data_IF_248027222826
#
_entry.id   IF_248027222826
#
_cell.length_a   1.000
_cell.length_b   1.000
_cell.length_c   1.000
_cell.angle_alpha   90.00
_cell.angle_beta   90.00
_cell.angle_gamma   90.00
#
_symmetry.space_group_name_H-M   'P 1'
#
loop_
_entity.id
_entity.type
_entity.pdbx_description
1 polymer ?
#
# COMPACT_ATOMS: atom_id res chain seq x y z
N UNK A 1 -8.29 -14.80 -1.05
CA UNK A 1 -8.12 -13.84 -0.07
C UNK A 1 -9.08 -13.51 1.34
N UNK A 2 -10.24 -13.75 1.33
CA UNK A 2 -11.50 -13.82 2.05
C UNK A 2 -11.00 -14.81 3.26
N UNK A 3 -11.29 -16.13 2.55
CA UNK A 3 -11.46 -17.46 3.08
C UNK A 3 -9.93 -17.04 4.67
N UNK A 4 -8.72 -16.89 3.85
CA UNK A 4 -7.74 -16.55 4.71
C UNK A 4 -7.61 -15.77 5.65
N UNK A 5 -7.92 -14.04 5.30
CA UNK A 5 -7.84 -13.58 6.39
C UNK A 5 -8.96 -13.69 7.37
N UNK A 6 -9.88 -13.94 7.83
CA UNK A 6 -11.03 -14.94 8.47
C UNK A 6 -10.25 -15.50 9.18
N UNK A 7 -9.11 -16.48 8.97
CA UNK A 7 -8.31 -17.03 10.17
C UNK A 7 -7.25 -16.67 10.54
N UNK A 8 -6.91 -15.28 10.28
CA UNK A 8 -5.99 -14.15 11.05
C UNK A 8 -6.64 -13.64 11.83
N UNK A 9 -7.75 -13.89 12.66
CA UNK A 9 -8.32 -13.03 13.57
C UNK A 9 -8.56 -13.62 14.95
N UNK A 10 -8.13 -14.12 15.63
CA UNK A 10 -7.20 -13.15 16.30
C UNK A 10 -6.19 -12.81 15.35
N UNK A 11 -5.42 -11.95 15.75
CA UNK A 11 -3.59 -11.54 14.82
C UNK A 11 -2.94 -13.09 15.33
N UNK A 12 -2.16 -13.60 14.30
CA UNK A 12 -1.37 -14.14 14.74
C UNK A 12 0.12 -13.19 15.63
N UNK A 13 1.23 -14.09 16.29
CA UNK A 13 1.94 -13.29 16.42
C UNK A 13 2.85 -13.06 15.63
N UNK A 14 3.30 -11.82 15.69
CA UNK A 14 4.78 -11.41 15.04
C UNK A 14 3.39 -10.73 13.48
N UNK A 15 4.21 -9.66 12.85
CA UNK A 15 4.35 -8.80 11.44
C UNK A 15 3.70 -9.81 10.48
N UNK A 16 2.57 -9.66 10.17
CA UNK A 16 2.03 -10.51 8.75
C UNK A 16 1.90 -9.32 7.65
N UNK A 17 2.80 -9.66 6.64
CA UNK A 17 2.71 -9.13 5.61
C UNK A 17 1.75 -9.26 4.56
N UNK A 18 0.85 -8.29 4.25
CA UNK A 18 -0.67 -8.41 3.46
C UNK A 18 0.39 -7.81 1.63
N UNK A 19 0.85 -8.79 0.96
CA UNK A 19 1.43 -7.99 -0.56
C UNK A 19 0.40 -8.23 -1.37
N UNK A 20 0.03 -7.47 -2.12
CA UNK A 20 -0.38 -7.13 -3.01
C UNK A 20 0.51 -6.59 -4.29
N UNK A 21 0.09 -7.46 -5.32
CA UNK A 21 1.38 -7.44 -6.76
C UNK A 21 0.63 -6.92 -7.60
N UNK A 22 -0.95 -6.96 -7.78
CA UNK A 22 -1.60 -6.14 -8.85
C UNK A 22 -1.72 -4.54 -8.80
N UNK A 23 -1.11 -4.22 -7.87
CA UNK A 23 -1.33 -2.48 -7.60
C UNK A 23 0.41 -2.24 -7.30
N UNK A 24 1.29 -3.14 -7.94
CA UNK A 24 2.82 -3.01 -7.78
C UNK A 24 3.17 -1.99 -8.02
N UNK A 25 3.84 -0.77 -7.62
CA UNK A 25 4.28 0.21 -7.84
C UNK A 25 5.52 0.49 -8.44
N UNK A 26 6.40 -0.53 -8.10
CA UNK A 26 7.57 -0.86 -9.30
C UNK A 26 7.45 -1.25 -10.68
N UNK A 27 6.12 -2.10 -10.66
CA UNK A 27 5.73 -2.75 -12.06
C UNK A 27 4.98 -1.65 -12.91
N UNK A 28 4.51 -0.33 -12.52
CA UNK A 28 4.09 0.41 -13.09
C UNK A 28 2.84 0.87 -12.49
N UNK A 29 2.38 0.38 -11.49
CA UNK A 29 0.92 0.57 -11.10
C UNK A 29 0.71 1.57 -10.24
N UNK A 30 0.19 2.40 -10.32
CA UNK A 30 -0.47 3.62 -9.63
C UNK A 30 -0.26 3.54 -8.27
N UNK A 31 -0.39 2.38 -7.37
CA UNK A 31 -0.46 2.52 -6.01
C UNK A 31 -1.30 2.66 -5.12
N UNK A 32 -2.81 2.95 -5.77
CA UNK A 32 -3.55 3.40 -5.23
C UNK A 32 -5.03 2.13 -4.56
N UNK A 33 -4.79 1.10 -5.68
CA UNK A 33 -5.51 0.19 -5.20
C UNK A 33 -6.02 -0.04 -4.11
N UNK A 34 -7.66 -0.24 -3.72
CA UNK A 34 -8.26 -0.35 -2.70
C UNK A 34 -8.86 -1.77 -2.22
N UNK A 35 -8.74 -2.98 -3.23
CA UNK A 35 -8.84 -4.21 -3.51
C UNK A 35 -8.73 -4.87 -1.66
N UNK A 36 -7.11 -4.53 -0.97
CA UNK A 36 -6.85 -4.94 -0.02
C UNK A 36 -7.63 -4.40 0.99
N UNK A 37 -7.29 -2.56 0.78
CA UNK A 37 -7.80 -2.04 2.13
C UNK A 37 -9.60 -2.19 2.72
N UNK A 38 -10.27 -2.15 1.35
CA UNK A 38 -11.80 -3.07 1.37
C UNK A 38 -11.71 -4.50 2.39
N UNK A 39 -10.64 -5.36 2.27
CA UNK A 39 -11.23 -6.99 2.63
C UNK A 39 -9.89 -6.34 3.79
N UNK A 40 -8.95 -5.90 4.43
CA UNK A 40 -8.63 -5.41 5.78
C UNK A 40 -10.27 -5.18 6.98
N UNK A 41 -10.59 -4.18 6.06
CA UNK A 41 -11.69 -3.19 6.83
C UNK A 41 -13.13 -4.54 6.80
N UNK A 42 -13.49 -5.35 5.77
CA UNK A 42 -14.69 -6.02 5.67
C UNK A 42 -14.25 -6.75 6.86
N UNK A 43 -13.26 -7.49 7.03
CA UNK A 43 -12.75 -8.68 8.07
C UNK A 43 -12.24 -7.82 9.00
N UNK A 44 -12.24 -6.89 9.42
CA UNK A 44 -11.82 -5.83 10.65
C UNK A 44 -10.72 -6.62 11.78
N UNK A 45 -9.54 -6.85 10.46
CA UNK A 45 -8.33 -6.92 11.27
C UNK A 45 -7.79 -6.01 12.01
N UNK A 46 -7.10 -6.24 13.24
CA UNK A 46 -6.36 -5.43 14.10
C UNK A 46 -5.61 -4.69 13.95
N UNK A 47 -4.98 -3.90 14.56
CA UNK A 47 -3.76 -3.34 14.06
C UNK A 47 -3.00 -3.39 12.73
N UNK A 48 -3.80 -2.61 12.16
CA UNK A 48 -3.45 -2.62 10.66
C UNK A 48 -2.82 -1.35 9.65
N UNK A 49 -1.83 -1.62 8.91
CA UNK A 49 -1.77 -0.19 8.24
C UNK A 49 -1.35 -0.57 6.92
N UNK A 50 -1.48 0.30 5.98
CA UNK A 50 -1.46 0.03 4.20
C UNK A 50 -1.33 1.50 3.97
N UNK A 51 0.08 1.77 3.01
CA UNK A 51 0.04 2.73 1.99
C UNK A 51 -1.08 3.03 0.73
N UNK A 52 -1.23 4.04 0.84
CA UNK A 52 -1.81 3.98 -0.45
C UNK A 52 -1.31 5.14 -1.30
N UNK A 53 -1.46 5.78 -2.57
CA UNK A 53 -0.57 6.57 -3.46
C UNK A 53 -2.02 7.44 -4.02
N UNK A 54 -2.24 8.79 -3.07
CA UNK A 54 -3.40 9.56 -3.21
C UNK A 54 -2.93 11.00 -3.13
N UNK A 55 -2.82 11.68 -3.80
CA UNK A 55 -1.91 13.31 -3.97
C UNK A 55 -3.81 14.15 -3.95
N UNK A 56 -4.96 13.47 -3.83
CA UNK A 56 -5.90 13.98 -4.02
C UNK A 56 -6.59 14.23 -2.45
N UNK A 57 -6.26 13.27 -1.83
CA UNK A 57 -6.44 13.13 -0.39
C UNK A 57 -5.96 13.74 0.74
N UNK A 58 -4.30 13.88 0.54
CA UNK A 58 -3.44 14.12 1.05
C UNK A 58 -3.84 15.99 0.57
N UNK A 59 -4.26 16.37 -0.25
CA UNK A 59 -4.35 18.14 -0.84
C UNK A 59 -5.53 18.11 0.62
N UNK A 60 -6.61 17.07 0.36
CA UNK A 60 -7.72 17.69 1.22
C UNK A 60 -7.52 18.07 2.81
N UNK A 61 -6.26 16.75 3.35
CA UNK A 61 -6.15 16.95 4.39
C UNK A 61 -5.45 17.98 4.68
N UNK A 62 -4.64 18.57 4.12
CA UNK A 62 -3.86 19.50 4.67
C UNK A 62 -3.78 21.08 5.57
N UNK A 63 -5.39 21.07 5.07
CA UNK A 63 -5.92 22.56 5.90
C UNK A 63 -6.23 22.59 7.33
N UNK A 64 -6.99 20.66 7.27
CA UNK A 64 -7.05 20.74 8.14
C UNK A 64 -6.46 20.63 10.04
N UNK A 65 -7.21 20.98 11.08
CA UNK A 65 -6.34 20.49 12.39
C UNK A 65 -5.74 19.01 13.04
N UNK A 66 -5.03 18.56 13.16
CA UNK A 66 -4.37 17.48 13.47
C UNK A 66 -5.79 16.55 14.43
N UNK A 67 -6.03 15.67 14.70
CA UNK A 67 -7.13 14.82 15.59
C UNK A 67 -8.86 15.46 14.82
N UNK A 68 -8.57 15.97 13.72
CA UNK A 68 -9.65 16.14 12.66
C UNK A 68 -10.23 14.62 12.41
N UNK A 69 -11.74 15.07 12.51
CA UNK A 69 -12.58 13.93 11.81
C UNK A 69 -12.86 13.95 10.45
N UNK A 70 -13.01 13.39 9.00
CA UNK A 70 -13.34 13.78 8.12
C UNK A 70 -13.70 12.69 7.16
N UNK A 71 -14.67 12.89 6.60
CA UNK A 71 -15.06 11.64 5.29
C UNK A 71 -14.31 11.81 3.70
N UNK A 72 -13.54 11.29 3.27
CA UNK A 72 -13.24 11.50 2.24
C UNK A 72 -13.18 10.24 1.56
N UNK A 73 -13.31 10.32 0.56
CA UNK A 73 -12.49 9.07 -1.06
C UNK A 73 -11.02 8.99 -1.21
N UNK A 74 -10.87 7.99 -0.70
CA UNK A 74 -9.42 7.45 -0.42
C UNK A 74 -9.15 6.06 -1.16
N UNK A 75 -7.78 6.18 -2.32
CA UNK A 75 -7.45 5.63 -3.43
C UNK A 75 -8.37 5.28 -4.68
N UNK A 76 -8.23 4.17 -5.04
CA UNK A 76 -9.16 3.68 -6.28
C UNK A 76 -9.31 4.42 -7.85
N UNK A 77 -8.23 5.62 -7.98
CA UNK A 77 -8.70 6.70 -8.92
C UNK A 77 -7.62 6.41 -10.52
N UNK A 78 -6.99 5.67 -9.76
CA UNK A 78 -5.64 5.37 -11.01
C UNK A 78 -6.06 4.10 -11.87
N UNK A 79 -6.73 3.46 -12.14
CA UNK A 79 -7.16 2.29 -12.80
C UNK A 79 -8.36 1.72 -12.72
N UNK A 80 -8.72 1.94 -14.04
CA UNK A 80 -10.26 0.95 -14.19
C UNK A 80 -10.35 -0.26 -13.69
N UNK A 81 -9.69 -0.98 -13.44
CA UNK A 81 -9.45 -2.14 -12.78
C UNK A 81 -9.76 -2.59 -11.27
N UNK A 82 -9.69 -1.38 -10.77
CA UNK A 82 -10.05 -1.53 -9.27
C UNK A 82 -11.79 -0.60 -9.57
N UNK A 83 -12.39 -1.23 -7.84
CA UNK A 83 -13.34 -1.51 -7.33
C UNK A 83 -13.99 0.12 -7.44
N UNK A 84 -12.84 1.37 -6.83
CA UNK A 84 -13.16 2.59 -7.12
C UNK A 84 -12.78 2.95 -5.87
N UNK A 85 -12.99 4.92 -5.49
CA UNK A 85 -12.55 5.22 -4.54
C UNK A 85 -13.24 4.28 -3.31
N UNK A 86 -12.90 4.24 -2.14
CA UNK A 86 -13.62 4.45 -0.54
C UNK A 86 -13.64 5.40 -0.02
N UNK A 87 -14.99 5.71 0.48
CA UNK A 87 -15.58 7.04 1.23
C UNK A 87 -15.07 6.53 2.59
N UNK A 88 -13.93 6.91 3.49
CA UNK A 88 -13.86 6.66 4.59
C UNK A 88 -14.04 7.66 5.36
N UNK A 89 -14.93 7.71 7.14
CA UNK A 89 -14.76 8.33 8.20
C UNK A 89 -13.13 8.17 8.57
N UNK A 90 -12.13 8.80 8.51
CA UNK A 90 -10.99 9.04 9.31
C UNK A 90 -10.59 9.96 10.42
N UNK A 91 -9.49 9.74 10.85
CA UNK A 91 -9.08 10.88 11.93
C UNK A 91 -7.81 10.77 11.27
N UNK A 92 -7.43 12.32 11.59
CA UNK A 92 -5.69 12.72 10.55
C UNK A 92 -5.12 12.37 11.75
N UNK A 93 -4.42 11.95 11.86
CA UNK A 93 -3.40 11.99 13.21
C UNK A 93 -1.71 12.32 12.68
N UNK A 94 -1.61 12.56 11.69
CA UNK A 94 0.06 13.06 11.29
C UNK A 94 -0.02 13.90 9.91
N UNK A 95 0.69 15.37 9.83
CA UNK A 95 0.71 15.47 8.42
C UNK A 95 2.56 15.65 8.79
N UNK A 96 3.61 15.00 7.76
CA UNK A 96 4.83 15.32 7.24
C UNK A 96 5.01 15.38 5.69
N UNK A 97 6.80 15.84 5.64
CA UNK A 97 7.20 15.51 4.77
C UNK A 97 7.70 14.26 4.52
N UNK A 98 7.78 13.73 3.08
CA UNK A 98 7.76 12.64 2.75
C UNK A 98 9.92 12.35 2.48
N UNK A 99 10.48 12.82 2.98
CA UNK A 99 11.82 13.16 2.59
C UNK A 99 12.72 11.98 3.78
N UNK A 100 12.64 10.71 3.23
CA UNK A 100 13.74 10.05 4.50
C UNK A 100 15.10 9.72 3.29
N UNK A 101 16.03 9.16 4.38
CA UNK A 101 17.49 8.81 4.12
C UNK A 101 16.84 6.98 3.98
N UNK A 102 17.61 6.21 3.03
CA UNK A 102 17.13 4.85 2.91
C UNK A 102 18.21 4.28 3.67
N UNK A 103 17.04 3.48 4.61
CA UNK A 103 18.25 2.44 5.74
C UNK A 103 18.89 1.18 5.09
N UNK A 104 18.96 0.86 3.71
CA UNK A 104 19.46 0.32 3.14
C UNK A 104 20.15 0.92 1.64
N UNK A 105 21.15 1.82 1.63
CA UNK A 105 22.36 2.16 0.74
C UNK A 105 22.81 1.28 -0.39
N UNK A 106 22.31 0.12 -0.04
CA UNK A 106 22.73 -0.96 -1.16
C UNK A 106 21.61 -1.15 -2.03
N UNK A 107 20.33 -0.94 -1.27
CA UNK A 107 18.96 -1.60 -2.02
C UNK A 107 18.74 -1.50 -3.69
N UNK A 108 17.91 -1.88 -4.10
CA UNK A 108 17.31 -1.17 -5.54
C UNK A 108 16.77 0.48 -5.26
N UNK A 109 16.02 0.00 -4.50
CA UNK A 109 15.86 1.59 -4.29
C UNK A 109 16.86 2.40 -4.50
N UNK A 110 17.85 2.39 -3.78
CA UNK A 110 19.52 3.07 -3.93
C UNK A 110 19.83 3.42 -4.81
N UNK A 111 19.96 2.24 -6.15
CA UNK A 111 20.18 2.54 -7.51
C UNK A 111 19.54 2.95 -8.24
N UNK A 112 18.38 3.65 -8.03
CA UNK A 112 17.03 4.69 -8.87
C UNK A 112 17.70 5.87 -8.30
N UNK A 113 17.31 5.86 -6.81
CA UNK A 113 17.23 7.37 -6.36
C UNK A 113 18.47 7.71 -5.85
N UNK A 114 19.38 7.04 -5.52
CA UNK A 114 20.66 7.58 -4.42
C UNK A 114 20.47 7.21 -2.59
N UNK A 115 21.10 7.58 -1.69
CA UNK A 115 20.84 7.24 -0.28
C UNK A 115 19.91 8.45 0.41
N UNK A 116 18.06 8.94 -0.48
CA UNK A 116 17.52 9.41 0.20
C UNK A 116 16.05 9.21 -1.16
N UNK A 117 14.88 9.36 -0.23
CA UNK A 117 13.70 9.28 -1.15
C UNK A 117 12.67 10.08 -1.18
N UNK A 118 11.65 10.61 -1.66
CA UNK A 118 11.07 11.68 -1.49
C UNK A 118 9.38 11.35 -1.55
N UNK A 119 8.75 10.70 -0.58
CA UNK A 119 7.10 10.87 -0.91
C UNK A 119 6.20 11.75 -1.39
N UNK A 120 6.85 12.62 -1.33
CA UNK A 120 6.02 14.35 -1.29
C UNK A 120 5.65 14.79 0.27
N UNK A 121 4.27 15.72 0.46
CA UNK A 121 3.51 15.73 1.38
C UNK A 121 3.33 13.99 1.50
N UNK A 122 2.83 14.03 2.85
CA UNK A 122 2.04 13.14 3.37
C UNK A 122 1.05 13.46 4.50
N UNK A 123 0.07 12.35 4.40
CA UNK A 123 -0.70 12.53 5.84
C UNK A 123 -1.17 10.86 6.14
N UNK A 124 -0.81 10.47 7.31
CA UNK A 124 -1.36 9.59 8.40
C UNK A 124 -2.83 9.60 8.63
N UNK A 125 -3.82 9.20 8.77
CA UNK A 125 -5.02 8.64 9.05
C UNK A 125 -5.19 7.90 9.01
N UNK A 126 -6.73 7.27 10.13
CA UNK A 126 -6.94 6.11 11.02
C UNK A 126 -8.18 6.19 10.81
N UNK A 127 -8.97 5.03 11.12
CA UNK A 127 -10.28 4.61 10.37
C UNK A 127 -10.57 3.43 11.29
N UNK A 128 -11.13 3.42 12.43
CA UNK A 128 -10.76 2.04 13.38
C UNK A 128 -9.61 1.50 13.26
N UNK A 129 -9.31 0.16 13.53
CA UNK A 129 -8.26 -0.49 13.41
C UNK A 129 -6.73 -0.58 12.38
N UNK A 130 -7.63 0.48 11.24
CA UNK A 130 -6.41 0.78 10.00
C UNK A 130 -5.74 2.07 9.90
N UNK A 131 -4.36 2.14 10.20
CA UNK A 131 -3.82 3.43 10.27
C UNK A 131 -3.39 3.31 8.29
N UNK A 132 -3.84 4.71 7.51
CA UNK A 132 -3.54 4.38 6.38
C UNK A 132 -2.20 5.88 5.98
N UNK A 133 -1.56 5.24 5.44
CA UNK A 133 -0.21 6.02 5.09
C UNK A 133 -0.73 6.94 3.64
N UNK A 134 -1.44 7.46 3.44
CA UNK A 134 -1.47 8.78 2.31
C UNK A 134 -0.04 9.22 1.53
N UNK A 135 0.23 8.72 0.48
CA UNK A 135 1.34 9.54 -0.03
C UNK A 135 0.83 10.77 -1.35
N UNK A 136 1.73 11.31 -1.94
CA UNK A 136 1.33 12.39 -2.97
C UNK A 136 2.17 11.89 -4.04
N UNK A 137 3.48 11.10 -3.81
CA UNK A 137 4.09 10.23 -4.94
C UNK A 137 4.15 9.12 -4.73
N UNK A 138 3.80 8.29 -5.84
CA UNK A 138 4.07 7.27 -5.71
C UNK A 138 5.48 7.16 -4.91
N UNK A 139 5.19 5.56 -4.13
CA UNK A 139 6.04 5.33 -3.31
C UNK A 139 6.15 3.89 -3.11
N UNK A 140 7.17 2.75 -3.77
CA UNK A 140 7.72 1.88 -3.41
C UNK A 140 7.58 1.32 -2.24
N UNK A 141 7.32 -0.07 -1.92
CA UNK A 141 7.67 0.02 -0.32
C UNK A 141 9.16 -0.97 -0.41
N UNK A 142 9.93 -0.11 -0.75
CA UNK A 142 11.52 -1.10 -0.84
C UNK A 142 12.16 -0.66 0.61
N UNK A 143 12.02 0.53 1.00
CA UNK A 143 12.66 0.89 2.55
C UNK A 143 11.86 1.04 3.81
N UNK A 144 11.93 0.49 4.77
CA UNK A 144 11.30 1.31 6.21
C UNK A 144 10.99 2.22 6.31
N UNK A 145 12.19 3.62 5.87
CA UNK A 145 12.39 4.59 5.88
C UNK A 145 10.71 5.31 5.28
N UNK A 146 9.94 4.74 4.85
CA UNK A 146 8.77 5.10 4.00
C UNK A 146 7.30 4.99 5.29
N UNK A 147 7.86 4.15 6.43
CA UNK A 147 6.93 4.22 7.51
C UNK A 147 7.63 5.07 8.82
N UNK A 148 9.03 5.06 8.95
CA UNK A 148 9.69 6.13 9.85
C UNK A 148 9.66 7.00 10.27
N UNK A 149 9.43 7.63 8.77
CA UNK A 149 9.59 9.14 8.54
C UNK A 149 8.40 9.67 8.99
N UNK A 150 7.56 8.89 9.03
CA UNK A 150 5.90 9.23 9.39
C UNK A 150 5.77 9.28 10.99
N UNK A 151 6.69 8.66 11.67
CA UNK A 151 6.70 8.45 12.63
C UNK A 151 5.92 7.35 13.10
N UNK A 152 5.76 6.22 12.39
CA UNK A 152 5.12 4.97 12.65
C UNK A 152 6.48 4.07 12.56
N UNK A 153 6.43 3.21 13.80
CA UNK A 153 7.34 1.76 13.32
C UNK A 153 6.52 0.80 13.23
N UNK A 154 6.78 0.16 12.16
CA UNK A 154 6.10 -1.03 11.02
C UNK A 154 6.42 -2.04 12.07
N UNK A 155 7.40 -2.94 12.73
CA UNK A 155 7.31 -3.72 13.66
C UNK A 155 5.99 -3.85 15.25
N UNK A 156 5.42 -2.23 15.22
CA UNK A 156 4.63 -2.81 16.02
C UNK A 156 2.94 -2.90 15.04
N UNK A 157 3.14 -3.26 14.32
CA UNK A 157 1.59 -3.57 13.48
C UNK A 157 1.53 -5.29 13.68
N UNK A 158 -0.05 -5.13 13.54
CA UNK A 158 0.07 -7.17 13.31
C UNK A 158 -0.10 -7.16 11.80
N UNK A 159 -0.45 -6.04 10.91
CA UNK A 159 -0.68 -6.50 9.49
C UNK A 159 -0.06 -5.16 9.04
N UNK A 160 0.71 -5.47 7.81
CA UNK A 160 1.15 -4.11 6.84
C UNK A 160 0.76 -5.01 5.27
N UNK A 161 -0.13 -3.53 4.78
CA UNK A 161 -0.31 -4.40 3.70
C UNK A 161 0.84 -3.58 2.28
N UNK A 162 1.18 -4.10 1.44
CA UNK A 162 2.36 -3.88 0.87
C UNK A 162 2.00 -3.85 -0.79
N UNK A 163 2.43 -2.89 -1.43
CA UNK A 163 1.36 -3.10 -3.01
C UNK A 163 3.10 -2.92 -3.67
N UNK A 164 3.52 -4.42 -3.94
CA UNK A 164 4.81 -4.90 -4.58
C UNK A 164 4.87 -6.28 -5.05
N UNK A 165 5.70 -6.62 -6.21
CA UNK A 165 5.83 -8.20 -6.21
C UNK A 165 6.83 -8.65 -5.57
N UNK A 166 7.72 -8.36 -5.50
CA UNK A 166 9.44 -8.97 -4.95
C UNK A 166 10.37 -8.19 -4.09
N UNK A 167 10.43 -6.79 -4.52
CA UNK A 167 11.57 -6.10 -4.48
C UNK A 167 11.35 -5.41 -2.60
N UNK A 168 10.09 -5.33 -2.52
CA UNK A 168 9.44 -5.23 -0.62
C UNK A 168 10.09 -6.01 0.03
N UNK A 169 10.39 -7.29 -0.17
CA UNK A 169 11.17 -8.40 0.18
C UNK A 169 12.73 -7.73 0.83
N UNK A 170 13.47 -7.27 0.20
CA UNK A 170 14.92 -6.94 0.99
C UNK A 170 14.24 -5.85 2.41
N UNK A 171 13.38 -5.16 2.36
CA UNK A 171 12.82 -4.29 3.24
C UNK A 171 12.02 -5.09 4.68
N UNK A 172 11.41 -5.76 4.16
CA UNK A 172 10.69 -6.38 4.94
C UNK A 172 10.80 -7.76 5.03
N UNK A 173 11.50 -8.56 4.76
CA UNK A 173 12.09 -9.99 5.46
C UNK A 173 12.55 -10.24 6.90
N UNK A 174 13.11 -8.99 6.76
CA UNK A 174 14.26 -9.02 8.62
C UNK A 174 12.81 -8.90 9.42
N UNK A 175 11.60 -8.21 9.13
CA UNK A 175 10.69 -7.89 10.29
C UNK A 175 9.28 -8.64 10.42
N UNK A 176 9.44 -9.22 9.02
CA UNK A 176 8.02 -9.79 8.61
C UNK A 176 8.19 -11.59 8.87
N UNK A 177 7.16 -11.90 10.27
CA UNK A 177 6.92 -12.96 10.91
C UNK A 177 6.33 -13.95 9.55
N UNK A 178 5.71 -13.49 8.85
CA UNK A 178 4.84 -14.44 7.35
C UNK A 178 4.66 -13.35 6.42
N UNK A 179 4.59 -13.46 5.13
CA UNK A 179 4.14 -12.87 3.83
C UNK A 179 2.79 -13.45 3.22
N UNK A 180 1.79 -13.56 3.02
CA UNK A 180 0.91 -14.06 2.50
C UNK A 180 0.43 -12.92 0.78
N UNK A 181 0.62 -13.20 -0.19
CA UNK A 181 0.10 -12.75 -1.43
C UNK A 181 -1.56 -12.99 -1.58
N UNK A 182 -2.02 -11.76 -1.66
CA UNK A 182 -3.41 -11.87 -2.06
C UNK A 182 -3.72 -11.13 -3.52
N UNK A 183 -4.73 -11.87 -3.83
CA UNK A 183 -5.21 -12.06 -5.49
C UNK A 183 -6.34 -10.77 -5.05
N UNK A 184 -5.82 -9.58 -5.73
CA UNK A 184 -6.88 -8.32 -6.71
C UNK A 184 -6.83 -7.93 -7.56
N UNK A 185 -7.73 -7.79 -7.89
CA UNK A 185 -8.02 -6.79 -9.60
C UNK A 185 -6.84 -5.81 -9.84
N UNK A 186 -5.88 -5.65 -10.65
CA UNK A 186 -4.94 -4.32 -10.82
C UNK A 186 -4.37 -4.62 -12.21
N UNK A 187 -3.24 -3.28 -13.07
CA UNK A 187 -2.84 -3.55 -13.68
C UNK A 187 -1.61 -4.83 -14.00
N UNK A 188 -0.67 -4.64 -12.62
CA UNK A 188 0.13 -5.63 -12.15
C UNK A 188 -0.28 -7.21 -12.14
N UNK A 189 -1.42 -7.75 -12.48
CA UNK A 189 -1.93 -8.86 -12.05
C UNK A 189 -1.42 -9.60 -12.57
N UNK A 190 -0.89 -11.36 -11.60
CA UNK A 190 -0.40 -12.34 -12.85
C UNK A 190 -0.96 -12.78 -13.20
N UNK A 191 -2.72 -12.46 -12.93
CA UNK A 191 -3.31 -13.07 -14.09
C UNK A 191 -3.86 -12.39 -15.52
N UNK A 192 -2.95 -12.68 -16.50
CA UNK A 192 -2.90 -11.98 -17.11
C UNK A 192 -3.95 -11.81 -18.57
N UNK A 193 -4.72 -13.22 -18.04
CA UNK A 193 -5.95 -13.24 -19.32
C UNK A 193 -7.04 -12.69 -18.52
N UNK A 194 -7.11 -12.08 -17.63
CA UNK A 194 -7.99 -10.93 -17.42
C UNK A 194 -7.51 -9.79 -18.09
N UNK A 195 -6.58 -9.50 -18.62
CA UNK A 195 -6.38 -8.21 -18.61
C UNK A 195 -6.79 -7.94 -20.67
N UNK A 196 -7.40 -6.63 -20.11
CA UNK A 196 -8.30 -6.56 -21.74
C UNK A 196 -7.37 -5.76 -23.15
N UNK A 197 -6.25 -7.05 -23.19
CA UNK A 197 -5.16 -6.72 -24.35
C UNK A 197 -6.04 -6.79 -25.89
N UNK A 198 -5.49 -5.50 -26.44
CA UNK A 198 -6.14 -5.58 -27.92
C UNK A 198 -5.18 -5.24 -28.79
N UNK A 199 -3.78 -5.21 -28.90
CA UNK A 199 -2.94 -5.02 -29.80
C UNK A 199 -1.69 -5.59 -29.37
N UNK A 200 -1.72 -7.10 -28.73
CA UNK A 200 -0.60 -8.14 -28.59
C UNK A 200 -0.64 -8.53 -30.63
N UNK A 201 0.61 -9.11 -30.31
CA UNK A 201 1.68 -10.14 -31.79
C UNK A 201 0.50 -11.46 -31.30
N UNK A 202 -0.24 -12.11 -31.97
CA UNK A 202 -0.90 -13.34 -31.36
C UNK A 202 0.22 -14.83 -32.53
N UNK A 203 0.00 -15.57 -32.63
CA UNK A 203 -0.52 -16.30 -31.15
C UNK A 203 0.46 -15.64 -29.88
N UNK A 204 -0.12 -16.12 -28.51
CA UNK A 204 1.11 -15.37 -27.40
C UNK A 204 0.77 -16.32 -26.36
N UNK A 205 1.42 -17.42 -25.69
CA UNK A 205 0.86 -17.92 -24.48
C UNK A 205 1.17 -17.18 -23.52
N UNK A 206 0.67 -17.07 -22.35
CA UNK A 206 -0.88 -17.91 -22.33
C UNK A 206 -2.38 -17.60 -22.54
N UNK A 207 -1.99 -16.23 -23.73
CA UNK A 207 -3.33 -16.20 -24.14
C UNK A 207 -3.93 -16.79 -25.28
N UNK A 208 -2.99 -17.47 -25.78
CA UNK A 208 -3.22 -18.49 -27.33
C UNK A 208 -3.20 -19.75 -26.71
#
# INVERSE_FOLDING_TARGET
>A
MDEVLVKLVPAPPGLTVLVEPSDNIGGGAPGDGTGLLRAMLKHRLPNCAIAINDPQAVAQLAALPIGARVTLPIGGKGSRLDAGPLSLEVELLSRRDGHFKLEDKQSHLASMCGDAFDMGPCAVVRHGEVTILLTSRKTPPFDLGQWRSQGLEPTRFSFIGVKAAVAHRRAYDGIAARMLWVDTPGPCTSNVRSLPYRRIRRPVYPLD
#
